data_IF_406346181731
#
_entry.id   IF_406346181731
#
_cell.length_a   1.000
_cell.length_b   1.000
_cell.length_c   1.000
_cell.angle_alpha   90.00
_cell.angle_beta   90.00
_cell.angle_gamma   90.00
#
_symmetry.space_group_name_H-M   'P 1'
#
loop_
_entity.id
_entity.type
_entity.pdbx_description
1 polymer ?
#
# COMPACT_ATOMS: atom_id res chain seq x y z
N UNK A 1 -25.74 0.26 48.28
CA UNK A 1 -24.64 -1.00 47.89
C UNK A 1 -25.68 -1.07 45.97
N UNK A 2 -24.81 -1.22 45.59
CA UNK A 2 -24.55 -2.20 44.30
C UNK A 2 -25.82 -1.81 43.22
N UNK A 3 -25.46 -1.73 41.99
CA UNK A 3 -24.40 -1.45 40.83
C UNK A 3 -24.94 -1.75 39.45
N UNK A 4 -24.15 -1.35 38.74
CA UNK A 4 -24.17 -2.52 37.28
C UNK A 4 -25.56 -2.14 35.84
N UNK A 5 -24.93 -1.05 35.55
CA UNK A 5 -25.23 -1.34 34.18
C UNK A 5 -24.19 -2.47 33.50
N UNK A 6 -24.21 -3.31 32.87
CA UNK A 6 -23.86 -2.81 31.05
C UNK A 6 -24.24 -3.03 29.96
N UNK A 7 -24.06 -2.15 29.49
CA UNK A 7 -24.36 -1.76 27.63
C UNK A 7 -23.99 -2.93 27.17
N UNK A 8 -24.70 -3.61 26.40
CA UNK A 8 -24.72 -4.43 24.74
C UNK A 8 -23.78 -3.48 24.05
N UNK A 9 -22.78 -3.53 24.34
CA UNK A 9 -22.11 -2.81 22.82
C UNK A 9 -22.50 -4.04 21.59
N UNK A 10 -22.89 -3.46 20.49
CA UNK A 10 -22.94 -3.88 18.97
C UNK A 10 -21.47 -3.93 18.59
N UNK A 11 -21.10 -5.00 18.78
CA UNK A 11 -19.69 -4.98 17.55
C UNK A 11 -20.37 -4.73 16.30
N UNK A 12 -20.15 -3.65 15.86
CA UNK A 12 -20.40 -3.71 14.30
C UNK A 12 -19.27 -4.44 13.28
N UNK A 13 -19.99 -5.45 12.97
CA UNK A 13 -18.85 -6.07 12.19
C UNK A 13 -17.95 -4.77 11.12
N UNK A 14 -16.99 -4.99 11.52
CA UNK A 14 -16.43 -3.91 10.48
C UNK A 14 -16.74 -5.06 8.78
N UNK A 15 -17.16 -4.42 8.26
CA UNK A 15 -17.15 -4.51 6.79
C UNK A 15 -15.95 -4.87 6.30
N UNK A 16 -14.97 -5.52 5.94
CA UNK A 16 -13.58 -5.78 5.26
C UNK A 16 -13.34 -4.59 4.32
N UNK A 17 -12.86 -3.76 4.39
CA UNK A 17 -13.13 -2.71 3.43
C UNK A 17 -11.71 -3.30 2.20
N UNK A 18 -12.92 -3.57 0.68
CA UNK A 18 -11.96 -3.56 -0.54
C UNK A 18 -11.53 -2.84 -1.13
N UNK A 19 -10.29 -2.89 -1.60
CA UNK A 19 -9.98 -1.98 -2.90
C UNK A 19 -9.45 -2.96 -3.98
N UNK A 20 -10.21 -3.33 -5.56
CA UNK A 20 -9.71 -4.22 -6.59
C UNK A 20 -10.01 -5.79 -6.12
N UNK A 21 -11.40 -5.59 -5.02
CA UNK A 21 -11.09 -7.09 -4.65
C UNK A 21 -10.23 -7.34 -3.30
N UNK A 22 -9.29 -6.74 -2.86
CA UNK A 22 -8.40 -7.18 -1.90
C UNK A 22 -8.72 -6.05 -0.84
N UNK A 23 -8.91 -7.37 -0.03
CA UNK A 23 -9.61 -6.36 1.36
C UNK A 23 -7.66 -5.82 2.39
N UNK A 24 -8.66 -5.01 2.35
CA UNK A 24 -7.11 -3.72 3.12
C UNK A 24 -6.87 -4.37 4.43
N UNK A 25 -5.66 -3.79 4.91
CA UNK A 25 -5.30 -4.71 6.06
C UNK A 25 -6.25 -3.97 6.95
N UNK A 26 -6.40 -4.75 8.40
CA UNK A 26 -7.19 -4.24 9.17
C UNK A 26 -6.86 -3.19 9.74
N UNK A 27 -5.56 -2.93 10.23
CA UNK A 27 -4.37 -2.18 10.76
C UNK A 27 -4.33 -0.72 9.85
N UNK A 28 -4.16 -0.82 8.39
CA UNK A 28 -4.86 0.51 7.25
C UNK A 28 -6.23 0.98 7.83
N UNK A 29 -7.13 0.44 7.57
CA UNK A 29 -8.35 0.51 7.98
C UNK A 29 -8.67 1.44 9.43
N UNK A 30 -7.52 0.83 10.39
CA UNK A 30 -7.85 1.72 11.71
C UNK A 30 -7.01 3.05 11.64
N UNK A 31 -5.77 2.60 10.91
CA UNK A 31 -5.40 4.07 10.71
C UNK A 31 -6.03 5.37 10.02
N UNK A 32 -7.06 4.16 8.83
CA UNK A 32 -7.44 5.70 8.15
C UNK A 32 -8.50 6.02 9.14
N UNK A 33 -9.91 5.42 9.70
CA UNK A 33 -11.01 6.00 9.89
C UNK A 33 -10.03 6.52 11.48
N UNK A 34 -9.07 6.60 12.05
CA UNK A 34 -8.03 7.81 12.93
C UNK A 34 -7.68 8.34 12.31
N UNK A 35 -7.38 8.77 11.17
CA UNK A 35 -6.64 9.72 10.29
C UNK A 35 -5.38 9.92 10.62
N UNK A 36 -4.94 8.76 11.10
CA UNK A 36 -3.51 8.18 11.35
C UNK A 36 -2.68 8.18 10.10
N UNK A 37 -3.65 7.55 9.06
CA UNK A 37 -2.76 7.60 7.82
C UNK A 37 -2.25 8.55 7.09
N UNK A 38 -1.67 9.29 7.35
CA UNK A 38 -1.34 10.74 6.76
C UNK A 38 0.36 10.34 6.00
N UNK A 39 0.78 11.56 5.54
CA UNK A 39 2.37 11.94 5.12
C UNK A 39 3.09 11.66 6.44
N UNK A 40 3.86 11.09 6.91
CA UNK A 40 4.97 11.33 7.73
C UNK A 40 5.63 12.36 8.14
N UNK A 41 6.50 12.99 7.10
CA UNK A 41 7.17 13.81 6.90
C UNK A 41 7.85 13.61 5.83
N UNK A 42 8.88 14.60 5.10
CA UNK A 42 9.84 13.94 4.36
C UNK A 42 11.29 13.45 5.08
N UNK A 43 11.41 13.91 6.31
CA UNK A 43 12.90 13.29 6.39
C UNK A 43 12.56 11.32 7.27
N UNK A 44 10.90 11.30 8.16
CA UNK A 44 10.86 9.88 7.91
C UNK A 44 11.00 9.23 6.68
N UNK A 45 10.06 10.07 5.74
CA UNK A 45 10.22 9.31 4.32
C UNK A 45 11.47 8.48 3.64
N UNK A 46 12.15 9.64 3.80
CA UNK A 46 13.73 9.44 3.27
C UNK A 46 14.74 8.62 4.30
N UNK A 47 14.43 7.91 5.50
CA UNK A 47 14.87 7.07 6.40
C UNK A 47 14.16 5.99 5.92
N UNK A 48 13.29 5.75 6.00
CA UNK A 48 12.24 4.62 5.51
C UNK A 48 12.45 3.86 4.22
N UNK A 49 12.64 5.10 3.16
CA UNK A 49 12.68 4.83 1.54
C UNK A 49 13.65 5.62 1.42
N UNK A 50 14.97 5.63 1.04
CA UNK A 50 16.23 6.14 1.02
C UNK A 50 16.36 6.70 -0.42
N UNK A 51 15.81 5.61 -1.37
CA UNK A 51 15.50 5.79 -2.58
C UNK A 51 14.75 6.44 -3.55
N UNK A 52 14.06 6.85 -2.90
CA UNK A 52 13.03 7.24 -2.99
C UNK A 52 12.91 8.82 -3.09
N UNK A 53 13.36 9.53 -4.50
CA UNK A 53 13.62 11.21 -3.95
C UNK A 53 11.89 12.00 -4.79
N UNK A 54 11.23 11.73 -5.04
CA UNK A 54 9.40 12.17 -5.44
C UNK A 54 8.89 12.23 -4.03
N UNK A 55 8.26 13.32 -4.12
CA UNK A 55 7.32 13.54 -3.25
C UNK A 55 5.86 12.34 -3.36
N UNK A 56 5.76 12.61 -1.88
CA UNK A 56 4.93 11.13 -1.96
C UNK A 56 3.06 11.86 -1.79
N UNK A 57 1.92 11.40 -1.90
CA UNK A 57 1.09 12.08 -1.05
C UNK A 57 -0.39 10.85 -0.81
N UNK A 58 -0.38 10.11 0.56
CA UNK A 58 -0.74 8.90 1.21
C UNK A 58 -2.30 9.28 0.86
N UNK A 59 -3.01 8.16 0.00
CA UNK A 59 -4.22 8.05 -0.20
C UNK A 59 -5.33 8.32 0.80
N UNK A 60 -6.14 9.27 1.15
CA UNK A 60 -6.49 8.83 2.55
C UNK A 60 -8.02 8.19 2.11
N UNK A 61 -8.11 7.22 1.95
CA UNK A 61 -9.11 6.31 2.00
C UNK A 61 -9.54 5.13 0.76
N UNK A 62 -9.73 4.20 0.97
CA UNK A 62 -10.10 3.11 -0.37
C UNK A 62 -10.79 3.86 -1.37
N UNK A 63 -11.85 4.56 -1.54
CA UNK A 63 -12.00 5.46 -2.65
C UNK A 63 -10.92 5.95 -3.93
N UNK A 64 -10.23 7.17 -2.97
CA UNK A 64 -8.89 6.96 -3.36
C UNK A 64 -7.69 5.93 -4.06
N UNK A 65 -7.63 4.68 -3.30
CA UNK A 65 -6.66 4.18 -3.21
C UNK A 65 -7.28 3.24 -4.42
N UNK A 66 -8.83 3.16 -4.39
CA UNK A 66 -9.80 2.19 -5.90
C UNK A 66 -9.25 3.47 -7.01
N UNK A 67 -9.55 4.36 -6.90
CA UNK A 67 -9.51 5.37 -8.64
C UNK A 67 -7.64 5.06 -8.35
N UNK A 68 -7.03 5.61 -7.93
CA UNK A 68 -5.76 5.61 -8.44
C UNK A 68 -4.78 4.18 -8.97
N UNK A 69 -5.11 3.00 -7.92
CA UNK A 69 -5.10 1.81 -8.18
C UNK A 69 -5.71 1.37 -9.81
N UNK A 70 -6.20 2.09 -10.69
CA UNK A 70 -7.66 1.39 -11.86
C UNK A 70 -6.29 2.10 -13.14
N UNK A 71 -4.78 2.98 -12.67
CA UNK A 71 -4.15 3.32 -13.71
C UNK A 71 -3.48 2.15 -14.04
N UNK A 72 -2.93 1.14 -12.93
CA UNK A 72 -1.81 -0.07 -13.15
C UNK A 72 -2.93 -1.12 -14.00
N UNK A 73 -4.11 -0.92 -14.44
CA UNK A 73 -4.89 -1.95 -15.54
C UNK A 73 -4.38 -1.23 -16.95
N UNK A 74 -4.35 0.09 -17.22
CA UNK A 74 -3.45 0.37 -18.56
C UNK A 74 -2.11 0.16 -18.71
N UNK A 75 -1.17 0.22 -17.80
CA UNK A 75 0.37 -0.24 -17.53
C UNK A 75 0.29 -1.80 -17.63
N UNK A 76 -0.42 -2.77 -17.07
CA UNK A 76 -0.21 -3.84 -17.42
C UNK A 76 -1.01 -4.51 -18.87
N UNK A 77 -1.47 -3.88 -19.49
CA UNK A 77 -2.49 -4.72 -20.73
C UNK A 77 -1.80 -3.79 -21.79
N UNK A 78 -0.99 -2.45 -21.80
CA UNK A 78 -0.74 -2.21 -23.05
C UNK A 78 0.95 -1.84 -23.06
N UNK A 79 1.52 -2.84 -23.85
CA UNK A 79 3.04 -2.91 -24.10
C UNK A 79 4.14 -1.79 -24.12
N UNK A 80 3.21 -0.36 -24.39
CA UNK A 80 3.50 0.91 -24.54
C UNK A 80 4.39 1.39 -22.90
N UNK A 81 3.84 0.17 -21.88
CA UNK A 81 3.75 0.94 -20.85
C UNK A 81 5.23 -0.68 -20.04
N UNK A 82 5.34 -0.98 -20.69
CA UNK A 82 6.32 -2.21 -20.07
C UNK A 82 7.49 -1.88 -19.56
N UNK A 83 7.99 -0.50 -19.45
CA UNK A 83 9.13 0.09 -18.76
C UNK A 83 8.34 0.21 -17.25
N UNK A 84 7.26 0.04 -17.23
CA UNK A 84 7.01 0.64 -15.64
C UNK A 84 6.63 -0.98 -15.09
N UNK A 85 7.01 -1.47 -15.60
CA UNK A 85 7.26 -3.66 -15.05
C UNK A 85 6.00 -3.92 -14.34
N UNK A 86 4.67 -3.65 -14.82
CA UNK A 86 3.26 -3.97 -14.15
C UNK A 86 2.67 -4.91 -15.11
N UNK A 87 2.42 -5.86 -14.81
CA UNK A 87 1.73 -7.16 -15.01
C UNK A 87 0.81 -7.86 -14.04
N UNK A 88 -0.50 -8.58 -15.10
CA UNK A 88 -1.36 -9.56 -14.71
C UNK A 88 -0.82 -10.65 -14.39
N UNK A 89 -0.79 -11.48 -13.36
CA UNK A 89 -0.56 -12.94 -13.02
C UNK A 89 -1.46 -13.65 -13.25
N UNK A 90 -2.93 -13.60 -13.70
CA UNK A 90 -3.50 -14.47 -14.59
C UNK A 90 -3.52 -14.17 -15.44
N UNK A 91 -2.46 -13.27 -16.63
CA UNK A 91 -2.25 -13.67 -18.02
C UNK A 91 -0.72 -14.59 -18.33
N UNK A 92 -0.41 -15.09 -17.06
CA UNK A 92 1.40 -15.38 -16.99
C UNK A 92 1.04 -17.17 -16.70
N UNK A 93 2.03 -17.54 -17.33
CA UNK A 93 2.27 -19.40 -17.08
C UNK A 93 2.81 -19.77 -15.55
N UNK A 94 3.86 -18.05 -15.17
CA UNK A 94 4.86 -18.39 -14.18
C UNK A 94 4.20 -17.25 -13.23
N UNK A 95 4.40 -17.46 -11.91
CA UNK A 95 4.05 -16.43 -10.99
C UNK A 95 4.78 -15.04 -11.61
N UNK A 96 4.40 -14.10 -11.04
CA UNK A 96 4.93 -12.31 -11.35
C UNK A 96 5.92 -12.38 -10.05
N UNK A 97 7.13 -11.98 -10.56
CA UNK A 97 7.89 -11.32 -9.19
C UNK A 97 8.44 -10.72 -9.39
N UNK A 98 9.60 -9.66 -8.28
CA UNK A 98 9.79 -8.95 -8.72
C UNK A 98 11.41 -9.05 -9.65
N UNK A 99 11.41 -7.94 -10.36
CA UNK A 99 10.83 -5.96 -9.87
C UNK A 99 9.36 -6.07 -11.00
N UNK A 100 9.03 -7.01 -11.38
CA UNK A 100 7.16 -6.93 -12.00
C UNK A 100 6.43 -6.93 -10.35
N UNK A 101 5.51 -5.85 -10.99
CA UNK A 101 4.40 -6.12 -9.76
C UNK A 101 3.01 -6.99 -10.62
N UNK A 102 2.67 -7.67 -9.34
CA UNK A 102 1.16 -8.20 -9.83
C UNK A 102 0.16 -7.18 -9.34
N UNK A 103 -0.81 -6.73 -10.80
CA UNK A 103 -1.69 -6.08 -10.64
C UNK A 103 -2.94 -6.34 -10.39
N UNK A 104 -2.73 -7.50 -10.39
CA UNK A 104 -4.14 -7.67 -9.38
C UNK A 104 -3.75 -8.17 -8.13
N UNK A 105 -2.61 -8.26 -7.35
CA UNK A 105 -2.17 -8.49 -6.38
C UNK A 105 -1.58 -7.52 -5.83
N UNK A 106 -2.14 -6.02 -6.05
CA UNK A 106 -1.46 -4.70 -5.49
C UNK A 106 -2.52 -3.95 -5.57
N UNK A 107 -2.51 -2.67 -4.63
CA UNK A 107 -3.26 -1.86 -3.89
C UNK A 107 -2.54 -0.47 -3.84
N UNK A 108 -2.97 0.44 -4.44
CA UNK A 108 -1.60 1.39 -4.51
C UNK A 108 -2.04 2.40 -2.80
N UNK A 109 -1.34 2.89 -2.00
CA UNK A 109 -1.57 3.46 -0.86
C UNK A 109 -0.51 4.87 -1.03
N UNK A 110 0.23 4.70 -1.47
CA UNK A 110 1.20 6.19 -1.68
C UNK A 110 1.18 6.59 -3.45
N UNK A 111 0.81 8.20 -3.85
CA UNK A 111 1.13 7.99 -5.05
C UNK A 111 1.94 9.47 -5.32
N UNK A 112 2.46 9.86 -6.13
CA UNK A 112 3.22 11.01 -6.87
C UNK A 112 2.02 12.00 -6.08
N UNK A 113 2.98 13.26 -5.45
CA UNK A 113 1.96 14.70 -5.11
C UNK A 113 2.18 15.32 -6.41
N UNK A 114 3.17 15.26 -7.70
CA UNK A 114 3.41 16.34 -8.59
C UNK A 114 2.49 15.20 -9.66
N UNK A 115 1.70 15.86 -10.51
CA UNK A 115 0.42 15.07 -11.43
C UNK A 115 1.93 14.58 -12.77
N UNK A 116 1.31 13.35 -13.26
CA UNK A 116 2.10 13.41 -14.36
C UNK A 116 3.61 12.45 -13.96
N UNK A 117 3.59 12.25 -12.72
CA UNK A 117 5.39 11.44 -12.37
C UNK A 117 4.82 10.24 -11.64
N UNK A 118 5.04 9.10 -12.69
CA UNK A 118 3.94 7.66 -12.34
C UNK A 118 4.90 7.00 -11.14
N UNK A 119 4.89 7.66 -10.25
CA UNK A 119 5.56 6.74 -8.72
C UNK A 119 5.04 6.32 -8.02
N UNK A 120 4.85 5.19 -7.07
CA UNK A 120 3.93 4.92 -5.92
C UNK A 120 4.72 3.85 -5.45
N UNK A 121 3.68 4.00 -4.16
CA UNK A 121 4.17 3.03 -2.77
C UNK A 121 2.49 1.75 -3.10
N UNK A 122 3.08 0.46 -3.32
CA UNK A 122 1.40 0.00 -2.93
C UNK A 122 2.17 -1.28 -1.75
N UNK A 123 0.96 -1.63 -1.30
CA UNK A 123 1.02 -3.21 -0.65
C UNK A 123 0.84 -4.37 -1.93
N UNK A 124 1.65 -5.40 -1.51
CA UNK A 124 1.79 -6.11 -2.28
C UNK A 124 1.11 -7.88 -1.38
N UNK A 125 0.34 -8.31 -2.01
CA UNK A 125 -0.60 -9.63 -1.42
C UNK A 125 -0.41 -10.56 -1.57
N UNK A 126 1.36 -10.76 -2.23
CA UNK A 126 1.94 -12.33 -2.52
C UNK A 126 2.53 -12.26 -2.01
N UNK A 127 2.65 -11.98 -0.53
CA UNK A 127 3.41 -12.39 0.57
C UNK A 127 2.27 -13.05 1.89
N UNK A 128 1.27 -12.13 1.90
CA UNK A 128 0.47 -12.44 3.00
C UNK A 128 -1.02 -11.60 2.98
N UNK A 129 -2.02 -11.78 2.83
CA UNK A 129 -3.13 -11.33 2.69
C UNK A 129 -3.21 -10.36 3.32
N UNK A 130 -3.08 -10.20 5.34
CA UNK A 130 -3.37 -9.93 5.91
C UNK A 130 -2.38 -8.77 6.86
N UNK A 131 -1.05 -9.28 6.26
CA UNK A 131 -0.25 -8.16 6.59
C UNK A 131 0.57 -7.97 5.43
N UNK A 132 0.29 -8.12 4.20
CA UNK A 132 1.20 -7.42 2.62
C UNK A 132 2.02 -6.73 3.10
N UNK A 133 3.32 -7.30 2.13
CA UNK A 133 5.08 -6.29 1.98
C UNK A 133 4.58 -5.34 1.32
N UNK A 134 5.40 -4.21 1.91
CA UNK A 134 5.46 -2.67 0.67
C UNK A 134 6.36 -2.72 -0.20
N UNK A 135 6.11 -2.56 -0.91
CA UNK A 135 6.87 -2.27 -2.31
C UNK A 135 7.19 -0.69 -2.89
N UNK A 136 7.62 0.06 -3.52
CA UNK A 136 7.86 0.95 -4.02
C UNK A 136 8.46 1.08 -5.73
N UNK A 137 8.01 1.90 -6.71
CA UNK A 137 8.59 1.77 -8.12
C UNK A 137 9.47 2.86 -7.64
N UNK A 138 10.58 2.12 -8.50
CA UNK A 138 12.05 2.82 -8.17
C UNK A 138 12.40 3.04 -9.87
N UNK A 139 12.77 4.18 -10.11
CA UNK A 139 13.32 4.96 -11.18
C UNK A 139 14.57 5.18 -10.84
N UNK A 140 15.00 5.31 -9.92
CA UNK A 140 16.05 6.78 -9.20
C UNK A 140 17.53 4.98 -9.49
N UNK A 141 17.19 3.90 -9.24
CA UNK A 141 18.22 3.23 -9.95
C UNK A 141 18.71 3.35 -11.00
N UNK A 142 17.56 2.46 -11.75
CA UNK A 142 17.69 2.94 -13.70
C UNK A 142 16.45 3.83 -13.85
N UNK A 143 16.93 5.09 -14.58
CA UNK A 143 15.67 5.72 -15.20
C UNK A 143 14.83 5.43 -16.62
N UNK A 144 15.92 4.10 -17.41
CA UNK A 144 14.82 3.82 -18.19
C UNK A 144 13.88 3.02 -18.11
N UNK A 145 13.96 1.91 -16.52
CA UNK A 145 12.73 1.42 -16.54
C UNK A 145 12.60 1.23 -15.07
N UNK A 146 11.21 0.93 -14.69
CA UNK A 146 10.87 1.01 -12.95
C UNK A 146 11.40 -0.69 -12.68
N UNK A 147 11.52 -0.58 -11.37
CA UNK A 147 11.72 -1.91 -10.53
C UNK A 147 11.16 -1.57 -9.25
N UNK A 148 10.34 -2.55 -9.39
CA UNK A 148 9.26 -2.68 -7.89
C UNK A 148 10.09 -3.40 -6.95
N UNK A 149 10.77 -2.78 -5.97
CA UNK A 149 11.58 -3.05 -5.17
C UNK A 149 10.60 -2.98 -3.45
N UNK A 150 10.83 -4.08 -2.55
CA UNK A 150 10.30 -4.21 -1.22
C UNK A 150 10.77 -3.01 -0.28
N UNK A 151 10.29 -2.15 -0.28
CA UNK A 151 10.15 -1.21 1.09
C UNK A 151 10.51 -1.67 2.54
N UNK A 152 9.59 -2.63 2.83
CA UNK A 152 9.11 -3.11 4.00
C UNK A 152 8.08 -4.61 3.81
N UNK A 153 8.98 -5.72 4.57
CA UNK A 153 8.17 -7.11 4.25
C UNK A 153 6.87 -7.08 4.89
N UNK A 154 6.37 -6.32 5.38
CA UNK A 154 5.19 -6.42 5.96
C UNK A 154 4.56 -5.23 6.39
N UNK A 155 3.71 -4.68 5.92
CA UNK A 155 2.80 -3.23 6.65
C UNK A 155 2.80 -3.12 7.57
N UNK A 156 2.76 -4.16 8.72
CA UNK A 156 2.40 -3.51 9.81
C UNK A 156 3.85 -2.93 10.58
N UNK A 157 5.45 -3.15 9.74
CA UNK A 157 6.73 -3.43 10.65
C UNK A 157 7.00 -1.57 9.80
N UNK A 158 6.07 -1.24 8.18
CA UNK A 158 6.58 -0.36 7.86
C UNK A 158 5.38 0.92 8.16
N UNK A 159 4.21 0.62 9.20
CA UNK A 159 3.87 1.63 9.89
C UNK A 159 4.38 2.18 11.16
N UNK A 160 5.23 0.87 11.82
CA UNK A 160 6.04 1.58 12.81
C UNK A 160 7.34 2.25 12.50
N UNK A 161 7.89 1.63 11.43
CA UNK A 161 9.34 2.80 10.58
C UNK A 161 8.36 4.00 10.35
N UNK A 162 7.35 4.42 10.01
CA UNK A 162 6.30 5.55 9.70
C UNK A 162 6.35 6.52 10.94
N UNK A 163 6.45 5.52 12.24
CA UNK A 163 5.98 6.19 13.71
C UNK A 163 4.54 6.59 13.45
N UNK A 164 3.55 5.51 12.79
CA UNK A 164 1.96 5.84 13.02
C UNK A 164 1.46 4.95 13.70
N UNK A 165 2.42 3.58 14.19
CA UNK A 165 2.45 2.73 15.24
C UNK A 165 3.57 3.17 16.35
N UNK A 166 2.94 2.67 18.24
CA UNK A 166 3.83 2.22 19.14
C UNK A 166 4.16 0.56 18.17
N UNK A 167 5.65 0.31 18.65
CA UNK A 167 6.38 -0.96 18.45
C UNK A 167 5.28 -1.80 18.99
N UNK A 168 4.86 -2.26 20.36
CA UNK A 168 3.96 -2.98 20.81
C UNK A 168 2.76 -3.26 20.62
N UNK A 169 1.82 -2.28 19.45
CA UNK A 169 0.67 -2.40 18.97
C UNK A 169 0.97 -3.10 17.21
N UNK A 170 2.03 -3.45 16.72
CA UNK A 170 2.04 -4.49 15.72
C UNK A 170 2.19 -5.86 15.88
N UNK A 171 2.37 -6.18 17.21
CA UNK A 171 2.40 -7.49 17.46
C UNK A 171 1.50 -8.14 17.77
N UNK A 172 0.04 -7.72 17.62
CA UNK A 172 -1.16 -8.22 18.14
C UNK A 172 -2.57 -8.07 16.99
#
# INVERSE_FOLDING_TARGET
MAGGSPRCATLSRMENVTVRGLALPALLTSLLGRGRWRHPGEATLAEVVPWFESPLSFLPGAVAMERESRSMDMFADDPSYDFFREARGSARATPVELPWLDVEQAVLIAVNRIPGDDVALALDYRTDPADPRVVGSDFWTDPRLCSWRTVSPAFSAFAVDLGLLAPDEARR
#
